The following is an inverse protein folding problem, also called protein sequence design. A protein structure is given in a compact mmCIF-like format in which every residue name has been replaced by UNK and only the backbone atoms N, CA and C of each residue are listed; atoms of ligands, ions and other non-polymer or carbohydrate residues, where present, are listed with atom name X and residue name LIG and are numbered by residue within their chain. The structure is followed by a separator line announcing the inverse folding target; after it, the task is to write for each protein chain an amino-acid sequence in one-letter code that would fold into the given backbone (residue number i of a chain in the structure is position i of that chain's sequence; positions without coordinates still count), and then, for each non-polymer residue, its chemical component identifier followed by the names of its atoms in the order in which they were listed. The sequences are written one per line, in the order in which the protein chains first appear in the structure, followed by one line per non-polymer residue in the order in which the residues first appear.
data_IF_655562605112
#
_entry.id   IF_655562605112
#
_cell.length_a   1.000
_cell.length_b   1.000
_cell.length_c   1.000
_cell.angle_alpha   90.00
_cell.angle_beta   90.00
_cell.angle_gamma   90.00
#
_symmetry.space_group_name_H-M   'P 1'
#
loop_
_entity.id
_entity.type
_entity.pdbx_description
1 polymer ?
#
# COMPACT_ATOMS: atom_id res chain seq x y z
N UNK A 1 -96.98 -190.25 -111.68
CA UNK A 1 -96.57 -189.62 -111.21
C UNK A 1 -97.56 -188.39 -111.24
N UNK A 2 -97.56 -188.19 -113.10
CA UNK A 2 -98.14 -186.73 -112.68
C UNK A 2 -99.48 -186.48 -112.59
N UNK A 3 -100.18 -187.16 -112.29
CA UNK A 3 -101.54 -187.09 -111.44
C UNK A 3 -101.73 -186.34 -110.37
N UNK A 4 -100.88 -186.89 -109.51
CA UNK A 4 -100.45 -186.38 -107.93
C UNK A 4 -99.86 -185.09 -107.48
N UNK A 5 -99.11 -184.46 -108.63
CA UNK A 5 -99.18 -183.33 -108.66
C UNK A 5 -99.90 -182.72 -109.48
N UNK A 6 -100.68 -182.86 -110.04
CA UNK A 6 -102.30 -182.05 -110.80
C UNK A 6 -103.15 -181.65 -109.98
N UNK A 7 -103.25 -182.98 -108.71
CA UNK A 7 -103.98 -182.75 -107.75
C UNK A 7 -103.74 -181.94 -106.74
N UNK A 8 -102.42 -182.02 -106.50
CA UNK A 8 -101.46 -180.96 -105.33
C UNK A 8 -101.71 -179.70 -106.03
N UNK A 9 -101.12 -179.07 -106.96
CA UNK A 9 -101.68 -177.79 -107.63
C UNK A 9 -102.84 -177.49 -108.04
N UNK A 10 -103.93 -178.39 -107.92
CA UNK A 10 -105.66 -177.67 -108.16
C UNK A 10 -105.78 -177.51 -106.56
N UNK A 11 -105.01 -178.02 -105.65
CA UNK A 11 -105.87 -178.08 -104.02
C UNK A 11 -105.09 -176.80 -103.08
N UNK A 12 -103.70 -176.67 -103.58
CA UNK A 12 -102.92 -174.94 -103.53
C UNK A 12 -103.70 -174.26 -104.35
N UNK A 13 -104.15 -174.35 -105.61
CA UNK A 13 -104.54 -173.49 -106.23
C UNK A 13 -106.30 -172.89 -105.10
N UNK A 14 -106.71 -173.68 -105.64
CA UNK A 14 -107.98 -173.97 -104.20
C UNK A 14 -107.74 -172.98 -103.10
N UNK A 15 -107.12 -173.30 -101.94
CA UNK A 15 -106.37 -173.32 -100.25
C UNK A 15 -105.98 -171.70 -101.34
N UNK A 16 -105.49 -171.31 -101.96
CA UNK A 16 -104.99 -169.50 -102.36
C UNK A 16 -106.30 -168.82 -102.77
N UNK A 17 -106.97 -169.20 -103.52
CA UNK A 17 -108.17 -168.83 -103.65
C UNK A 17 -109.53 -168.65 -102.93
N UNK A 18 -109.01 -169.56 -101.62
CA UNK A 18 -110.40 -169.32 -100.61
C UNK A 18 -109.10 -168.02 -99.43
N UNK A 19 -108.11 -168.26 -99.57
CA UNK A 19 -107.15 -167.35 -98.84
C UNK A 19 -107.72 -165.94 -99.43
N UNK A 20 -107.46 -165.72 -100.35
CA UNK A 20 -107.55 -164.29 -100.77
C UNK A 20 -108.96 -164.05 -100.93
N UNK A 21 -110.32 -164.89 -100.55
CA UNK A 21 -111.62 -164.51 -100.66
C UNK A 21 -111.70 -163.70 -98.73
N UNK A 22 -110.80 -164.35 -98.22
CA UNK A 22 -111.08 -164.09 -96.67
C UNK A 22 -110.46 -163.23 -95.83
N UNK A 23 -109.38 -162.82 -96.93
CA UNK A 23 -108.31 -161.96 -96.70
C UNK A 23 -108.59 -160.50 -96.24
N UNK A 24 -109.74 -160.08 -97.36
CA UNK A 24 -110.04 -158.23 -97.29
C UNK A 24 -111.11 -158.15 -96.16
N UNK A 25 -111.84 -159.18 -95.72
CA UNK A 25 -112.98 -159.67 -94.63
C UNK A 25 -111.88 -159.48 -93.49
N UNK A 26 -110.85 -160.05 -92.73
CA UNK A 26 -110.38 -160.12 -92.45
C UNK A 26 -109.36 -158.60 -91.83
N UNK A 27 -109.21 -158.06 -92.82
CA UNK A 27 -108.58 -156.92 -92.84
C UNK A 27 -109.79 -155.68 -92.36
N UNK A 28 -110.64 -155.82 -93.17
CA UNK A 28 -111.85 -154.92 -92.96
C UNK A 28 -112.24 -154.76 -91.25
N UNK A 29 -112.12 -155.90 -90.44
CA UNK A 29 -112.64 -156.11 -89.29
C UNK A 29 -111.73 -155.76 -88.39
N UNK A 30 -110.58 -156.34 -88.89
CA UNK A 30 -109.15 -155.61 -87.89
C UNK A 30 -109.04 -153.65 -87.70
N UNK A 31 -109.09 -153.22 -88.99
CA UNK A 31 -109.09 -151.58 -89.43
C UNK A 31 -110.12 -151.02 -88.28
N UNK A 32 -111.23 -151.67 -88.52
CA UNK A 32 -112.43 -151.62 -87.82
C UNK A 32 -112.46 -151.45 -86.27
N UNK A 33 -112.08 -152.57 -85.93
CA UNK A 33 -111.24 -152.77 -84.20
C UNK A 33 -110.24 -151.66 -83.68
N UNK A 34 -109.11 -151.31 -84.64
CA UNK A 34 -108.10 -150.50 -84.57
C UNK A 34 -108.66 -149.24 -83.99
N UNK A 35 -109.76 -148.82 -85.06
CA UNK A 35 -110.54 -147.61 -85.27
C UNK A 35 -111.24 -147.62 -83.97
N UNK A 36 -111.87 -148.19 -84.09
CA UNK A 36 -113.42 -148.30 -82.35
C UNK A 36 -112.47 -148.25 -81.47
N UNK A 37 -111.11 -148.65 -81.06
CA UNK A 37 -110.75 -148.35 -79.53
C UNK A 37 -109.71 -147.21 -79.56
N UNK A 38 -109.45 -146.78 -80.81
CA UNK A 38 -108.40 -145.43 -80.61
C UNK A 38 -109.84 -144.13 -80.38
N UNK A 39 -111.12 -144.45 -81.14
CA UNK A 39 -111.90 -143.73 -80.57
C UNK A 39 -112.62 -143.95 -79.05
N UNK A 40 -112.41 -144.94 -78.43
CA UNK A 40 -112.69 -145.32 -77.50
C UNK A 40 -111.90 -144.89 -76.00
N UNK A 41 -110.43 -144.63 -76.44
CA UNK A 41 -109.29 -144.52 -76.07
C UNK A 41 -109.12 -143.04 -75.70
N UNK A 42 -109.80 -141.81 -76.83
CA UNK A 42 -109.51 -140.61 -76.31
C UNK A 42 -110.88 -139.72 -76.74
N UNK A 43 -111.06 -139.52 -75.43
CA UNK A 43 -112.65 -139.11 -74.71
C UNK A 43 -112.37 -137.25 -74.84
N UNK A 44 -112.40 -137.36 -76.41
CA UNK A 44 -112.27 -136.04 -76.64
C UNK A 44 -112.86 -135.83 -78.08
N UNK A 45 -113.60 -135.26 -78.76
CA UNK A 45 -114.37 -135.02 -79.68
C UNK A 45 -113.05 -134.11 -80.96
N UNK A 46 -113.65 -134.10 -81.96
CA UNK A 46 -112.97 -132.73 -82.58
C UNK A 46 -113.07 -131.34 -82.76
N UNK A 47 -114.39 -131.55 -81.91
CA UNK A 47 -115.14 -130.15 -81.39
C UNK A 47 -114.42 -129.88 -80.15
N UNK A 48 -113.98 -130.41 -79.34
CA UNK A 48 -113.59 -130.57 -78.20
C UNK A 48 -111.78 -130.22 -77.80
N UNK A 49 -111.42 -130.79 -78.83
CA UNK A 49 -109.96 -130.84 -79.50
C UNK A 49 -110.05 -129.03 -79.43
N UNK A 50 -110.73 -128.61 -80.89
CA UNK A 50 -110.63 -127.76 -80.75
C UNK A 50 -111.27 -126.48 -79.75
N UNK A 51 -111.79 -126.75 -79.24
CA UNK A 51 -112.40 -125.65 -77.97
C UNK A 51 -111.16 -125.49 -76.58
N UNK A 52 -110.73 -126.61 -76.31
CA UNK A 52 -109.18 -126.83 -75.87
C UNK A 52 -108.26 -125.75 -76.75
N UNK A 53 -108.21 -126.07 -77.78
CA UNK A 53 -107.03 -125.22 -78.53
C UNK A 53 -107.55 -123.63 -78.66
N UNK A 54 -108.51 -122.80 -78.30
CA UNK A 54 -109.40 -121.89 -78.31
C UNK A 54 -109.19 -121.39 -77.41
N UNK A 55 -109.32 -122.59 -76.36
CA UNK A 55 -109.63 -122.00 -74.93
C UNK A 55 -107.79 -121.65 -74.00
N UNK A 56 -106.53 -122.70 -74.97
CA UNK A 56 -105.56 -122.07 -74.50
C UNK A 56 -105.04 -120.89 -75.96
N UNK A 57 -105.95 -120.91 -76.48
CA UNK A 57 -104.92 -119.22 -77.23
C UNK A 57 -105.54 -118.44 -76.52
N UNK A 58 -107.16 -118.29 -75.77
CA UNK A 58 -107.51 -117.55 -75.19
C UNK A 58 -107.30 -116.89 -73.77
N UNK A 59 -106.27 -118.16 -73.01
CA UNK A 59 -105.45 -117.67 -72.15
C UNK A 59 -104.43 -117.48 -72.03
N UNK A 60 -103.61 -117.61 -73.25
CA UNK A 60 -102.49 -116.96 -73.74
C UNK A 60 -101.98 -115.48 -74.51
N UNK A 61 -103.11 -115.20 -74.41
CA UNK A 61 -103.94 -113.82 -75.21
C UNK A 61 -103.97 -113.08 -73.43
N UNK A 62 -105.00 -113.58 -72.62
CA UNK A 62 -105.11 -112.84 -71.14
C UNK A 62 -103.57 -113.26 -70.56
N UNK A 63 -103.15 -114.49 -70.29
CA UNK A 63 -101.64 -114.11 -69.72
C UNK A 63 -100.78 -112.91 -70.17
N UNK A 64 -100.56 -113.22 -71.68
CA UNK A 64 -99.78 -111.72 -72.38
C UNK A 64 -100.54 -110.73 -72.40
N UNK A 65 -101.67 -110.42 -72.70
CA UNK A 65 -102.05 -108.57 -71.24
C UNK A 65 -102.08 -108.78 -70.31
N UNK A 66 -102.00 -109.82 -69.41
CA UNK A 66 -101.13 -109.44 -67.93
C UNK A 66 -100.36 -108.85 -67.91
N UNK A 67 -99.11 -109.52 -68.49
CA UNK A 67 -98.25 -109.78 -68.26
C UNK A 67 -97.87 -108.33 -69.29
N UNK A 68 -98.23 -107.63 -70.76
CA UNK A 68 -98.33 -106.39 -71.04
C UNK A 68 -98.52 -105.00 -70.22
N UNK A 69 -99.69 -105.21 -69.38
CA UNK A 69 -100.23 -104.42 -68.20
C UNK A 69 -99.61 -104.50 -67.24
N UNK A 70 -98.62 -105.23 -66.74
CA UNK A 70 -97.84 -105.16 -65.77
C UNK A 70 -96.64 -104.73 -66.29
N UNK A 71 -96.36 -105.02 -67.11
CA UNK A 71 -94.89 -104.33 -67.98
C UNK A 71 -95.01 -102.87 -68.11
N UNK A 72 -96.23 -102.37 -68.46
CA UNK A 72 -96.47 -100.94 -68.67
C UNK A 72 -96.85 -100.08 -67.14
N UNK A 73 -97.82 -100.81 -66.08
CA UNK A 73 -97.74 -100.35 -64.80
C UNK A 73 -96.09 -100.01 -64.27
N UNK A 74 -95.15 -101.07 -64.12
CA UNK A 74 -94.06 -101.12 -63.82
C UNK A 74 -93.04 -99.98 -65.04
N UNK A 75 -93.57 -99.85 -66.14
CA UNK A 75 -92.80 -98.51 -66.78
C UNK A 75 -93.56 -97.51 -66.59
N UNK A 76 -94.46 -97.35 -65.97
CA UNK A 76 -95.25 -96.05 -65.44
C UNK A 76 -94.48 -95.48 -64.61
N UNK A 77 -94.72 -96.27 -63.22
CA UNK A 77 -93.73 -96.41 -62.30
C UNK A 77 -92.33 -95.99 -62.56
N UNK A 78 -91.57 -96.85 -63.25
CA UNK A 78 -90.34 -96.33 -63.21
C UNK A 78 -90.16 -94.93 -63.89
N UNK A 79 -90.78 -94.44 -64.69
CA UNK A 79 -90.80 -93.20 -65.09
C UNK A 79 -91.57 -91.92 -64.46
N UNK A 80 -92.39 -92.70 -63.25
CA UNK A 80 -92.52 -91.79 -62.17
C UNK A 80 -91.59 -91.40 -61.36
N UNK A 81 -91.04 -92.73 -60.91
CA UNK A 81 -89.77 -92.88 -59.61
C UNK A 81 -88.77 -92.26 -60.52
N UNK A 82 -88.41 -92.07 -61.35
CA UNK A 82 -87.36 -91.44 -62.44
C UNK A 82 -87.66 -89.82 -62.27
N UNK A 83 -88.55 -89.42 -62.66
CA UNK A 83 -88.71 -88.57 -62.72
C UNK A 83 -88.88 -87.29 -61.16
N UNK A 84 -89.20 -88.23 -60.41
CA UNK A 84 -88.96 -87.77 -59.13
C UNK A 84 -87.37 -87.93 -58.67
N UNK A 85 -86.99 -88.97 -58.89
CA UNK A 85 -85.48 -88.79 -58.24
C UNK A 85 -84.60 -87.30 -59.62
N UNK A 86 -84.77 -87.66 -60.58
CA UNK A 86 -84.58 -86.11 -61.36
C UNK A 86 -84.79 -84.50 -60.47
N UNK A 87 -86.18 -84.67 -60.43
CA UNK A 87 -86.71 -83.39 -59.28
C UNK A 87 -85.82 -83.43 -58.14
N UNK A 88 -85.56 -84.53 -57.14
CA UNK A 88 -84.44 -84.71 -56.08
C UNK A 88 -83.14 -84.42 -56.51
N UNK A 89 -82.71 -84.65 -57.55
CA UNK A 89 -81.02 -84.49 -58.05
C UNK A 89 -81.36 -82.79 -58.40
N UNK A 90 -81.93 -82.13 -59.24
CA UNK A 90 -82.19 -80.83 -59.46
C UNK A 90 -81.91 -80.07 -57.79
N UNK A 91 -83.15 -80.27 -56.70
CA UNK A 91 -82.97 -80.00 -55.55
C UNK A 91 -81.82 -80.07 -55.04
N UNK A 92 -80.75 -81.19 -55.08
CA UNK A 92 -79.66 -81.73 -54.31
C UNK A 92 -78.39 -80.65 -55.05
N UNK A 93 -78.39 -80.56 -56.39
CA UNK A 93 -78.03 -79.92 -57.16
C UNK A 93 -77.99 -77.92 -56.61
N UNK A 94 -79.34 -77.65 -55.94
CA UNK A 94 -79.65 -76.08 -55.76
C UNK A 94 -79.10 -76.24 -54.71
N UNK A 95 -79.05 -77.32 -53.86
CA UNK A 95 -78.41 -76.45 -52.36
C UNK A 95 -76.97 -76.98 -52.67
N UNK A 96 -76.75 -77.85 -52.94
CA UNK A 96 -75.15 -77.48 -53.41
C UNK A 96 -74.49 -76.57 -53.42
N UNK A 97 -75.22 -75.72 -54.77
CA UNK A 97 -74.76 -74.41 -54.88
C UNK A 97 -74.86 -73.21 -54.12
N UNK A 98 -75.89 -73.68 -53.19
CA UNK A 98 -76.34 -72.33 -51.91
C UNK A 98 -75.05 -72.93 -50.86
N UNK A 99 -74.82 -74.34 -50.55
CA UNK A 99 -73.93 -74.54 -49.76
C UNK A 99 -72.32 -73.95 -50.23
N UNK A 100 -71.86 -74.26 -51.48
CA UNK A 100 -70.98 -73.98 -51.82
C UNK A 100 -70.77 -71.93 -51.82
N UNK A 101 -71.85 -70.95 -52.09
CA UNK A 101 -72.15 -69.99 -51.85
C UNK A 101 -71.58 -69.16 -50.42
N UNK A 102 -72.21 -70.10 -49.55
CA UNK A 102 -72.26 -69.60 -48.07
C UNK A 102 -71.12 -70.53 -47.73
N UNK A 103 -70.03 -70.96 -47.99
CA UNK A 103 -69.02 -71.60 -47.73
C UNK A 103 -67.75 -70.34 -48.62
N UNK A 104 -67.73 -69.80 -49.77
CA UNK A 104 -67.16 -68.74 -50.27
C UNK A 104 -67.18 -67.85 -49.43
N UNK A 105 -68.72 -67.58 -48.92
CA UNK A 105 -69.02 -66.16 -48.16
C UNK A 105 -68.21 -66.25 -46.83
N UNK A 106 -68.62 -67.53 -46.33
CA UNK A 106 -67.42 -67.78 -44.82
C UNK A 106 -66.37 -67.74 -45.46
N UNK A 107 -65.54 -68.51 -46.16
CA UNK A 107 -63.92 -68.07 -45.97
C UNK A 107 -63.88 -66.90 -46.28
N UNK A 108 -64.04 -65.94 -47.19
CA UNK A 108 -64.40 -64.37 -47.61
C UNK A 108 -64.37 -63.50 -45.89
N UNK A 109 -65.46 -64.13 -45.15
CA UNK A 109 -65.66 -63.50 -44.17
C UNK A 109 -64.27 -64.28 -43.31
N UNK A 110 -64.03 -65.02 -42.76
CA UNK A 110 -62.85 -65.46 -41.84
C UNK A 110 -61.11 -65.00 -42.41
N UNK A 111 -61.23 -64.27 -43.57
CA UNK A 111 -60.51 -63.24 -44.21
C UNK A 111 -60.10 -62.10 -43.83
N UNK A 112 -61.34 -61.24 -44.28
CA UNK A 112 -61.95 -60.20 -43.18
C UNK A 112 -61.97 -60.45 -41.78
N UNK A 113 -61.91 -61.26 -41.28
CA UNK A 113 -61.81 -61.32 -39.62
C UNK A 113 -60.71 -61.05 -39.56
N UNK A 114 -59.68 -62.39 -39.96
CA UNK A 114 -58.50 -62.06 -40.01
C UNK A 114 -57.56 -60.94 -40.05
N UNK A 115 -57.69 -59.96 -40.96
CA UNK A 115 -57.10 -59.01 -41.35
C UNK A 115 -57.75 -57.88 -40.66
N UNK A 116 -58.61 -57.64 -40.21
CA UNK A 116 -59.30 -56.92 -38.81
C UNK A 116 -58.31 -56.93 -37.53
N UNK A 117 -58.53 -58.66 -37.26
CA UNK A 117 -57.58 -59.05 -35.91
C UNK A 117 -56.28 -58.50 -36.25
N UNK A 118 -55.71 -58.72 -37.58
CA UNK A 118 -54.17 -58.46 -37.44
C UNK A 118 -54.36 -56.61 -37.25
N UNK A 119 -54.68 -55.87 -38.14
CA UNK A 119 -55.01 -54.29 -37.88
C UNK A 119 -55.08 -54.02 -36.72
N UNK A 120 -55.97 -54.42 -35.93
CA UNK A 120 -56.43 -54.46 -34.20
C UNK A 120 -55.21 -54.40 -33.53
N UNK A 121 -54.63 -55.85 -33.88
CA UNK A 121 -52.84 -55.80 -33.11
C UNK A 121 -52.01 -54.92 -33.17
N UNK A 122 -51.83 -54.68 -34.56
CA UNK A 122 -50.95 -53.56 -35.17
C UNK A 122 -51.33 -52.38 -34.42
N UNK A 123 -52.68 -51.66 -34.35
CA UNK A 123 -52.96 -50.27 -33.72
C UNK A 123 -53.13 -50.33 -32.17
N UNK A 124 -52.53 -51.81 -31.79
CA UNK A 124 -52.55 -51.69 -30.43
C UNK A 124 -51.34 -51.78 -29.71
N UNK A 125 -50.17 -52.29 -30.84
CA UNK A 125 -48.62 -52.10 -30.62
C UNK A 125 -48.41 -50.17 -31.05
N UNK A 126 -48.85 -50.15 -32.21
CA UNK A 126 -48.97 -48.33 -32.42
C UNK A 126 -49.32 -47.50 -31.20
N UNK A 127 -50.60 -48.01 -30.42
CA UNK A 127 -51.02 -46.83 -29.11
C UNK A 127 -49.88 -47.17 -28.37
N UNK A 128 -49.26 -48.70 -27.47
CA UNK A 128 -48.36 -48.82 -26.51
C UNK A 128 -47.26 -48.12 -27.01
N UNK A 129 -46.85 -48.19 -28.18
CA UNK A 129 -45.46 -47.41 -28.15
C UNK A 129 -45.35 -45.95 -28.03
N UNK A 130 -46.49 -45.31 -28.73
CA UNK A 130 -47.17 -43.77 -28.31
C UNK A 130 -47.58 -43.67 -27.21
N UNK A 131 -47.80 -44.65 -26.53
CA UNK A 131 -48.07 -44.71 -24.75
C UNK A 131 -46.74 -44.48 -23.86
N UNK A 132 -45.97 -44.91 -24.53
CA UNK A 132 -44.25 -45.15 -23.88
C UNK A 132 -43.25 -44.25 -23.89
N UNK A 133 -43.94 -43.25 -25.39
CA UNK A 133 -43.19 -42.31 -25.94
C UNK A 133 -43.51 -41.26 -25.48
N UNK A 134 -44.93 -41.06 -24.78
CA UNK A 134 -45.47 -40.13 -24.39
C UNK A 134 -45.35 -40.09 -22.96
N UNK A 135 -44.98 -41.11 -21.98
CA UNK A 135 -44.88 -40.99 -20.58
C UNK A 135 -43.57 -40.53 -20.51
N UNK A 136 -42.51 -40.98 -21.34
CA UNK A 136 -41.10 -40.65 -21.42
C UNK A 136 -40.80 -39.16 -21.38
N UNK A 137 -41.36 -38.47 -23.06
CA UNK A 137 -41.54 -37.28 -22.98
C UNK A 137 -41.71 -36.32 -21.74
N UNK A 138 -43.35 -36.96 -21.27
CA UNK A 138 -43.88 -36.45 -19.57
C UNK A 138 -42.64 -36.22 -18.78
N UNK A 139 -41.63 -37.18 -18.60
CA UNK A 139 -40.86 -37.15 -17.36
C UNK A 139 -39.89 -36.67 -17.94
N UNK A 140 -39.26 -36.37 -18.84
CA UNK A 140 -38.28 -35.67 -19.04
C UNK A 140 -38.64 -34.05 -19.00
N UNK A 141 -39.50 -33.70 -19.15
CA UNK A 141 -40.64 -32.14 -19.32
C UNK A 141 -40.77 -31.66 -17.94
N UNK A 142 -41.29 -33.03 -16.90
CA UNK A 142 -40.82 -32.48 -15.55
C UNK A 142 -39.57 -32.32 -15.13
N UNK A 143 -38.67 -33.32 -15.00
CA UNK A 143 -37.09 -32.91 -14.98
C UNK A 143 -36.75 -31.64 -15.62
N UNK A 144 -36.62 -30.91 -16.58
CA UNK A 144 -36.99 -29.64 -17.33
C UNK A 144 -37.75 -28.79 -16.66
N UNK A 145 -38.56 -29.11 -16.24
CA UNK A 145 -39.40 -28.13 -15.21
C UNK A 145 -38.97 -27.61 -14.10
N UNK A 146 -38.22 -28.94 -13.41
CA UNK A 146 -37.25 -28.97 -12.13
C UNK A 146 -36.05 -28.40 -12.40
N UNK A 147 -35.27 -28.67 -13.85
CA UNK A 147 -34.53 -27.73 -13.50
C UNK A 147 -34.58 -26.09 -13.89
N UNK A 148 -35.52 -25.76 -14.97
CA UNK A 148 -35.79 -24.68 -14.74
C UNK A 148 -36.46 -24.10 -13.39
N UNK A 149 -37.24 -24.47 -12.83
CA UNK A 149 -36.98 -23.78 -11.21
C UNK A 149 -36.01 -23.56 -9.97
N UNK A 150 -35.08 -24.65 -10.26
CA UNK A 150 -33.85 -24.89 -9.54
C UNK A 150 -32.88 -23.51 -10.19
N UNK A 151 -33.15 -23.34 -11.71
CA UNK A 151 -32.16 -22.27 -12.38
C UNK A 151 -32.26 -20.74 -11.97
N UNK A 152 -33.85 -20.82 -11.74
CA UNK A 152 -34.69 -19.54 -11.72
C UNK A 152 -34.51 -19.43 -9.75
N UNK A 153 -34.33 -19.95 -9.26
CA UNK A 153 -33.88 -20.13 -7.96
C UNK A 153 -32.42 -19.09 -7.53
N UNK A 154 -31.73 -20.21 -8.45
CA UNK A 154 -29.90 -19.64 -8.71
C UNK A 154 -30.09 -18.34 -8.90
N UNK A 155 -30.95 -17.73 -10.07
CA UNK A 155 -31.24 -16.21 -10.57
C UNK A 155 -31.25 -15.28 -9.80
N UNK A 156 -32.63 -15.87 -8.90
CA UNK A 156 -32.90 -14.66 -7.97
C UNK A 156 -32.01 -14.72 -6.82
N UNK A 157 -31.16 -15.56 -6.77
CA UNK A 157 -30.40 -15.78 -5.64
C UNK A 157 -28.99 -14.65 -5.35
N UNK A 158 -28.67 -14.58 -6.86
CA UNK A 158 -27.68 -14.18 -7.78
C UNK A 158 -28.04 -12.86 -8.05
N UNK A 159 -29.26 -12.23 -7.94
CA UNK A 159 -30.23 -11.05 -8.59
C UNK A 159 -30.10 -10.15 -6.49
N UNK A 160 -30.38 -10.76 -5.67
CA UNK A 160 -30.40 -10.38 -4.44
C UNK A 160 -28.62 -10.60 -4.05
N UNK A 161 -27.82 -10.85 -3.81
CA UNK A 161 -25.97 -10.99 -3.72
C UNK A 161 -25.83 -9.27 -4.88
N UNK A 162 -26.25 -9.57 -6.16
CA UNK A 162 -25.54 -7.96 -6.93
C UNK A 162 -26.40 -7.20 -6.43
N UNK A 163 -27.98 -7.46 -6.16
CA UNK A 163 -28.42 -5.77 -4.73
C UNK A 163 -27.76 -5.44 -4.11
N UNK A 164 -27.29 -6.61 -2.93
CA UNK A 164 -26.53 -6.48 -1.80
C UNK A 164 -25.26 -5.52 -2.40
N UNK A 165 -24.05 -6.42 -3.33
CA UNK A 165 -23.21 -5.98 -3.36
C UNK A 165 -23.34 -4.32 -4.23
N UNK A 166 -24.37 -3.63 -4.85
CA UNK A 166 -25.04 -2.49 -5.04
C UNK A 166 -24.58 -1.38 -4.20
N UNK A 167 -25.63 -2.64 -2.65
CA UNK A 167 -25.83 -1.52 -1.74
C UNK A 167 -24.31 -1.19 -1.36
N UNK A 168 -23.82 -1.98 -1.37
CA UNK A 168 -22.01 -1.79 -0.37
C UNK A 168 -20.98 -0.91 -1.03
N UNK A 169 -21.41 -1.02 -2.68
CA UNK A 169 -20.49 0.00 -3.06
C UNK A 169 -21.21 1.48 -2.78
N UNK A 170 -22.39 1.20 -3.63
CA UNK A 170 -23.10 2.74 -2.86
C UNK A 170 -22.31 3.23 -1.21
N UNK A 171 -22.51 2.41 -0.75
CA UNK A 171 -22.25 2.57 1.24
C UNK A 171 -20.64 3.41 1.22
N UNK A 172 -20.10 2.54 0.15
CA UNK A 172 -18.22 2.85 0.06
C UNK A 172 -18.13 4.44 -0.61
N UNK A 173 -18.60 4.09 -1.52
CA UNK A 173 -19.00 5.87 -2.74
C UNK A 173 -18.94 6.53 -1.30
N UNK A 174 -20.41 6.99 -0.75
CA UNK A 174 -20.53 7.36 0.47
C UNK A 174 -19.54 7.92 1.30
N UNK A 175 -18.82 6.59 1.99
CA UNK A 175 -17.93 6.38 2.93
C UNK A 175 -16.21 7.35 2.84
N UNK A 176 -16.12 7.30 0.82
CA UNK A 176 -14.79 8.19 0.42
C UNK A 176 -15.37 9.34 0.38
N UNK A 177 -16.57 9.77 -0.25
CA UNK A 177 -16.94 10.94 -0.41
C UNK A 177 -16.59 11.68 1.00
N UNK A 178 -16.99 11.24 2.01
CA UNK A 178 -16.91 11.85 3.49
C UNK A 178 -15.37 11.77 3.94
N UNK A 179 -14.80 10.95 3.57
CA UNK A 179 -13.48 10.90 3.82
C UNK A 179 -12.46 12.31 3.01
N UNK A 180 -12.58 12.15 1.43
CA UNK A 180 -12.45 13.00 0.61
C UNK A 180 -12.45 14.71 1.82
N UNK A 181 -13.78 14.98 1.68
CA UNK A 181 -14.39 15.95 3.06
C UNK A 181 -13.15 16.23 4.40
N UNK A 182 -13.31 15.19 4.78
CA UNK A 182 -12.33 15.37 5.61
C UNK A 182 -10.62 15.47 5.41
N UNK A 183 -10.64 14.92 4.17
CA UNK A 183 -9.28 15.39 3.88
C UNK A 183 -9.36 16.86 3.62
N UNK A 184 -9.92 17.44 2.62
CA UNK A 184 -10.01 19.33 1.85
C UNK A 184 -10.65 19.74 3.44
N UNK A 185 -10.97 19.72 4.57
CA UNK A 185 -10.87 19.99 5.74
C UNK A 185 -9.58 20.52 6.67
N UNK A 186 -9.06 18.79 6.36
CA UNK A 186 -7.66 18.90 6.87
C UNK A 186 -6.60 19.72 6.03
N UNK A 187 -6.71 19.97 4.67
CA UNK A 187 -5.31 20.45 3.93
C UNK A 187 -5.72 21.82 4.07
N UNK A 188 -6.81 22.58 4.80
CA UNK A 188 -7.38 23.88 4.84
C UNK A 188 -6.82 24.10 6.51
N UNK A 189 -7.27 23.62 7.60
CA UNK A 189 -6.20 23.46 8.14
C UNK A 189 -5.05 23.40 8.60
N UNK A 190 -4.25 22.53 7.71
CA UNK A 190 -3.02 22.78 7.26
C UNK A 190 -2.82 24.06 6.98
N UNK A 191 -3.36 24.83 6.13
CA UNK A 191 -3.15 26.17 5.29
C UNK A 191 -3.02 27.10 6.15
N UNK A 192 -4.53 27.19 6.90
CA UNK A 192 -4.38 27.88 8.27
C UNK A 192 -3.12 27.85 8.77
N UNK A 193 -2.62 26.51 9.82
CA UNK A 193 -1.09 26.53 10.44
C UNK A 193 0.11 26.79 9.92
N UNK A 194 0.14 27.08 8.27
CA UNK A 194 0.96 27.28 7.78
C UNK A 194 1.12 29.00 8.20
N UNK A 195 0.18 29.67 7.79
CA UNK A 195 0.05 30.65 7.77
C UNK A 195 0.08 31.39 8.82
N UNK A 196 -0.19 30.60 10.06
CA UNK A 196 -0.25 30.83 11.65
C UNK A 196 1.44 31.16 12.11
N UNK A 197 2.15 29.92 11.36
CA UNK A 197 3.88 29.41 11.10
C UNK A 197 4.36 30.80 10.40
N UNK A 198 3.75 30.92 9.77
CA UNK A 198 4.63 32.19 8.90
C UNK A 198 4.23 33.16 9.62
N UNK A 199 3.27 34.04 10.09
CA UNK A 199 3.09 35.21 11.20
C UNK A 199 4.23 34.90 12.08
N UNK A 200 4.38 33.70 12.84
CA UNK A 200 5.18 34.02 13.96
C UNK A 200 6.23 33.80 13.60
N UNK A 201 6.85 33.48 12.55
CA UNK A 201 8.13 33.68 11.88
C UNK A 201 8.83 34.92 11.83
N UNK A 202 7.66 36.11 11.36
CA UNK A 202 7.90 37.26 10.59
C UNK A 202 7.99 37.91 12.57
N UNK A 203 6.64 37.58 13.24
CA UNK A 203 6.68 38.05 14.78
C UNK A 203 7.83 38.28 15.25
N UNK A 204 8.84 37.00 14.77
CA UNK A 204 10.17 36.53 15.32
C UNK A 204 11.23 37.31 15.05
N UNK A 205 10.99 37.61 13.86
CA UNK A 205 12.26 38.00 12.97
C UNK A 205 12.29 39.67 13.41
N UNK A 206 11.00 39.96 13.69
CA UNK A 206 10.62 41.53 13.96
C UNK A 206 11.88 41.93 15.83
N UNK A 207 10.91 41.32 16.64
CA UNK A 207 11.69 40.92 18.02
C UNK A 207 13.19 40.51 17.71
N UNK A 208 13.43 39.65 16.97
CA UNK A 208 15.28 39.44 16.90
C UNK A 208 15.76 41.14 16.09
N UNK A 209 14.91 41.53 15.70
CA UNK A 209 15.38 43.21 15.45
C UNK A 209 15.49 44.25 16.44
N UNK A 210 14.41 44.10 17.10
CA UNK A 210 14.22 44.72 17.92
C UNK A 210 15.52 44.61 19.33
N UNK A 211 15.26 43.27 19.39
CA UNK A 211 16.50 42.62 20.52
C UNK A 211 18.09 43.12 20.20
N UNK A 212 18.27 43.20 19.01
CA UNK A 212 19.30 43.67 17.88
C UNK A 212 19.68 45.28 18.09
N UNK A 213 18.32 45.71 18.00
CA UNK A 213 18.22 47.53 17.98
C UNK A 213 18.63 48.10 19.17
N UNK A 214 17.60 47.45 20.23
CA UNK A 214 17.86 47.74 21.71
C UNK A 214 19.46 47.11 22.23
N UNK A 215 19.38 46.18 22.09
CA UNK A 215 21.12 45.32 22.34
C UNK A 215 22.41 46.48 21.50
N UNK A 216 22.42 47.40 20.29
CA UNK A 216 22.87 48.38 19.87
C UNK A 216 22.72 49.69 21.04
N UNK A 217 22.00 50.25 20.90
CA UNK A 217 21.70 51.40 22.16
C UNK A 217 21.73 50.77 24.02
N UNK A 218 21.66 49.43 23.91
CA UNK A 218 22.64 49.38 25.42
C UNK A 218 24.17 49.17 25.46
N UNK A 219 24.98 48.96 23.98
CA UNK A 219 26.05 49.25 23.67
C UNK A 219 26.50 50.62 23.57
N UNK A 220 25.69 51.42 22.71
CA UNK A 220 26.07 52.68 22.79
C UNK A 220 25.82 53.31 24.35
N UNK A 221 24.33 53.36 24.94
CA UNK A 221 24.62 53.98 26.20
C UNK A 221 25.56 53.67 27.29
N UNK A 222 25.78 52.23 27.34
CA UNK A 222 27.34 51.54 27.98
C UNK A 222 28.60 52.68 27.13
N UNK A 223 28.98 52.54 26.42
CA UNK A 223 30.08 53.63 25.61
C UNK A 223 29.84 54.81 25.90
N UNK A 224 28.47 55.85 25.86
CA UNK A 224 28.42 57.48 26.59
C UNK A 224 28.85 56.79 28.21
N UNK A 225 27.96 56.03 28.85
CA UNK A 225 28.36 55.89 29.95
C UNK A 225 30.01 55.62 30.65
N UNK A 226 30.49 55.09 29.84
CA UNK A 226 32.14 54.95 30.12
C UNK A 226 33.10 55.94 29.48
N UNK A 227 32.75 56.77 28.68
CA UNK A 227 33.26 57.76 28.25
C UNK A 227 32.84 59.09 29.62
N UNK A 228 31.89 59.21 30.09
CA UNK A 228 31.26 60.12 31.09
C UNK A 228 31.99 59.87 32.60
N UNK A 229 32.08 58.39 32.54
CA UNK A 229 33.16 57.93 34.01
C UNK A 229 34.50 58.04 33.94
N UNK A 230 34.95 58.21 32.19
CA UNK A 230 36.31 58.31 32.02
C UNK A 230 36.98 59.91 32.54
N UNK A 231 35.66 60.84 31.91
CA UNK A 231 35.43 62.19 32.23
C UNK A 231 35.45 62.64 33.66
N UNK A 232 34.93 61.72 34.37
CA UNK A 232 34.60 61.97 35.72
C UNK A 232 35.92 61.76 36.46
N UNK A 233 36.49 60.59 36.44
CA UNK A 233 37.48 60.28 36.72
C UNK A 233 38.68 61.38 36.49
N UNK A 234 38.93 61.73 35.40
CA UNK A 234 39.49 62.89 34.55
C UNK A 234 39.29 63.98 35.42
N UNK A 235 38.26 64.32 36.05
CA UNK A 235 37.54 65.61 36.90
C UNK A 235 38.35 65.55 38.23
N UNK A 236 38.10 64.22 38.86
CA UNK A 236 38.38 63.82 40.03
C UNK A 236 39.98 63.77 40.25
N UNK A 237 40.94 62.79 38.89
CA UNK A 237 41.96 63.31 39.21
C UNK A 237 42.90 64.42 39.40
N UNK A 238 42.14 65.37 38.29
CA UNK A 238 41.91 67.12 38.36
C UNK A 238 41.78 67.66 39.52
N UNK A 239 41.14 67.44 40.15
CA UNK A 239 40.31 67.78 41.63
C UNK A 239 41.63 67.22 42.74
N UNK A 240 41.70 66.26 42.56
CA UNK A 240 42.79 65.46 43.37
C UNK A 240 44.30 66.32 43.27
N UNK A 241 45.05 66.31 42.24
CA UNK A 241 45.56 67.55 41.19
C UNK A 241 46.04 68.84 41.75
N UNK A 242 44.34 69.68 41.97
CA UNK A 242 44.09 70.73 42.44
C UNK A 242 44.05 70.67 44.03
N UNK A 243 44.08 69.60 44.89
CA UNK A 243 43.92 69.22 45.94
C UNK A 243 45.54 69.25 46.68
N UNK A 244 46.04 68.68 46.22
CA UNK A 244 47.47 68.62 46.04
C UNK A 244 48.34 70.25 45.73
N UNK A 245 47.89 70.45 44.74
CA UNK A 245 48.17 71.99 44.19
C UNK A 245 47.65 72.98 45.61
N UNK A 246 46.68 72.40 46.39
CA UNK A 246 46.52 73.89 46.90
C UNK A 246 47.18 72.94 48.47
N UNK A 247 47.24 72.21 48.66
CA UNK A 247 47.76 71.40 50.36
C UNK A 247 49.70 71.60 50.12
N UNK A 248 50.76 71.68 48.76
CA UNK A 248 51.71 72.24 48.67
C UNK A 248 51.39 73.83 48.21
N UNK A 249 50.54 74.73 48.02
CA UNK A 249 50.55 76.07 48.54
C UNK A 249 50.18 76.54 49.84
N UNK A 250 49.64 75.68 50.52
CA UNK A 250 49.41 75.65 51.66
C UNK A 250 50.60 75.48 52.35
N UNK A 251 51.23 74.45 52.52
CA UNK A 251 52.63 74.04 52.55
C UNK A 251 53.44 74.88 52.76
N UNK A 252 53.85 75.79 51.43
CA UNK A 252 54.36 77.01 50.98
C UNK A 252 53.99 78.46 51.71
N UNK A 253 52.52 77.85 51.95
CA UNK A 253 51.89 79.32 52.81
C UNK A 253 52.41 79.57 54.27
N UNK A 254 52.63 78.19 54.99
CA UNK A 254 53.12 77.69 56.17
C UNK A 254 54.70 77.50 56.61
N UNK A 255 55.08 77.73 55.71
CA UNK A 255 56.90 77.87 55.35
C UNK A 255 56.99 79.32 55.23
N UNK A 256 56.23 79.98 54.47
CA UNK A 256 56.36 81.82 54.53
C UNK A 256 55.74 82.30 55.80
N UNK A 257 55.03 81.52 56.44
CA UNK A 257 54.28 82.02 57.67
C UNK A 257 55.39 81.75 58.40
N UNK A 258 55.77 80.89 58.78
CA UNK A 258 57.06 80.51 59.58
C UNK A 258 58.59 81.27 59.14
N UNK A 259 58.79 81.85 57.93
CA UNK A 259 59.98 82.83 57.85
C UNK A 259 59.51 84.09 58.38
N UNK A 260 58.09 84.19 57.88
CA UNK A 260 57.80 85.75 58.26
C UNK A 260 57.95 86.29 59.70
N UNK A 261 57.50 85.14 60.97
CA UNK A 261 57.15 84.83 61.90
C UNK A 261 58.76 85.10 62.60
N UNK A 262 59.91 84.27 62.13
CA UNK A 262 61.12 84.31 62.42
C UNK A 262 61.51 85.56 61.87
N UNK A 263 61.66 86.18 60.63
CA UNK A 263 61.81 87.67 60.46
C UNK A 263 61.32 88.41 61.50
N UNK A 264 59.90 88.06 61.78
CA UNK A 264 59.02 89.38 62.88
C UNK A 264 60.25 89.20 64.39
N UNK A 265 60.03 87.80 64.84
CA UNK A 265 61.39 87.33 65.95
C UNK A 265 62.47 88.20 65.68
N UNK A 266 63.23 88.14 65.07
CA UNK A 266 64.56 88.72 64.30
C UNK A 266 64.38 89.97 64.21
N UNK A 267 63.58 90.64 64.37
CA UNK A 267 62.86 91.97 63.60
C UNK A 267 62.96 92.60 65.22
N UNK A 268 61.67 91.84 66.09
CA UNK A 268 61.37 92.40 67.56
C UNK A 268 62.79 91.74 68.58
N UNK A 269 63.33 90.71 68.55
CA UNK A 269 65.16 90.70 69.00
C UNK A 269 66.08 91.97 68.74
N UNK A 270 65.97 92.44 67.42
CA UNK A 270 66.45 93.50 67.24
C UNK A 270 66.27 94.93 67.74
N UNK A 271 64.76 94.96 67.76
CA UNK A 271 63.67 95.97 68.69
C UNK A 271 64.19 96.40 70.01
N UNK A 272 64.65 95.05 70.85
CA UNK A 272 64.82 94.39 72.22
C UNK A 272 66.74 95.38 72.05
N UNK A 273 67.18 94.93 71.30
CA UNK A 273 68.86 95.05 71.12
C UNK A 273 69.01 97.01 70.75
N UNK A 274 68.30 97.01 70.17
CA UNK A 274 67.76 98.76 69.95
C UNK A 274 67.40 99.55 71.02
N UNK A 275 66.44 98.91 71.74
CA UNK A 275 66.18 99.37 73.33
C UNK A 275 67.08 99.47 74.31
N UNK A 276 67.81 98.42 74.05
CA UNK A 276 68.95 98.44 75.01
C UNK A 276 70.15 99.21 74.91
N UNK A 277 69.99 99.50 73.95
CA UNK A 277 71.35 100.50 73.63
C UNK A 277 70.56 101.93 73.50
N UNK A 278 69.38 102.26 73.08
CA UNK A 278 68.61 103.62 73.41
C UNK A 278 68.85 103.76 75.18
N UNK A 279 68.42 102.60 75.93
CA UNK A 279 68.78 103.15 77.86
C UNK A 279 69.93 102.98 78.07
N UNK A 280 70.93 102.64 76.83
CA UNK A 280 72.72 103.02 77.39
C UNK A 280 72.88 104.13 76.76
N UNK A 281 72.60 104.78 76.21
CA UNK A 281 72.71 106.43 75.79
C UNK A 281 71.47 107.00 76.66
N UNK A 282 70.42 106.76 77.43
CA UNK A 282 70.08 107.49 78.02
C UNK A 282 70.70 107.88 79.24
N UNK A 283 71.21 106.50 79.77
CA UNK A 283 72.08 106.93 80.94
C UNK A 283 73.42 107.23 81.05
N UNK A 284 73.87 107.61 79.62
CA UNK A 284 75.29 108.24 79.66
C UNK A 284 75.06 109.72 79.07
N UNK A 285 73.46 110.46 78.72
CA UNK A 285 73.49 111.73 78.70
C UNK A 285 72.85 112.61 80.05
N UNK A 286 72.31 111.04 81.08
CA UNK A 286 72.42 111.59 82.55
C UNK A 286 73.22 111.67 83.05
N UNK A 287 74.70 111.40 82.42
CA UNK A 287 76.11 111.83 83.10
C UNK A 287 76.44 113.13 82.39
N UNK A 288 76.38 112.89 81.55
CA UNK A 288 76.58 114.84 80.67
C UNK A 288 75.73 115.98 81.53
N UNK A 289 74.69 115.88 81.67
CA UNK A 289 73.92 116.87 82.22
C UNK A 289 74.31 117.20 83.78
N UNK A 290 74.92 116.01 84.82
CA UNK A 290 75.61 116.30 85.86
C UNK A 290 76.47 116.45 85.93
N UNK A 291 77.70 116.74 85.01
CA UNK A 291 78.68 117.75 84.63
C UNK A 291 78.11 119.13 83.78
N UNK A 292 77.43 119.31 83.50
CA UNK A 292 77.02 120.77 82.52
C UNK A 292 76.67 121.64 83.94
N UNK A 293 75.98 120.82 84.92
CA UNK A 293 75.59 122.05 86.20
C UNK A 293 76.50 121.85 86.98
N UNK A 294 77.56 121.65 86.59
CA UNK A 294 78.88 121.39 88.02
C UNK A 294 79.82 123.00 87.17
N UNK A 295 79.55 123.19 86.30
CA UNK A 295 80.07 124.14 84.91
C UNK A 295 79.74 125.18 84.91
N UNK A 296 78.40 125.36 85.24
CA UNK A 296 77.15 126.36 85.16
C UNK A 296 77.92 127.29 86.76
N UNK A 297 77.87 126.58 87.67
CA UNK A 297 77.74 127.54 89.47
C UNK A 297 79.38 127.89 89.58
N UNK A 298 80.66 127.51 89.00
CA UNK A 298 81.34 127.91 89.05
C UNK A 298 81.89 129.62 87.69
N UNK A 299 81.23 129.24 86.86
CA UNK A 299 81.17 130.55 85.90
C UNK A 299 80.33 131.87 86.23
N UNK A 300 79.38 131.56 86.90
CA UNK A 300 78.68 132.70 88.02
C UNK A 300 79.58 133.66 88.72
N UNK A 301 80.34 132.42 89.64
CA UNK A 301 81.61 133.25 90.74
C UNK A 301 82.83 133.89 90.07
N UNK A 302 82.74 133.69 89.11
CA UNK A 302 84.18 134.20 88.62
C UNK A 302 83.99 135.83 87.68
N UNK A 303 82.70 136.07 87.53
CA UNK A 303 82.36 137.25 86.29
C UNK A 303 81.94 138.31 86.87
N UNK A 304 82.46 138.55 88.68
CA UNK A 304 82.41 139.88 89.57
C UNK A 304 83.65 139.51 90.35
N UNK A 305 84.60 139.30 90.27
CA UNK A 305 85.94 139.72 91.06
C UNK A 305 87.30 139.61 90.00
N UNK A 306 87.15 139.49 88.70
CA UNK A 306 88.33 139.86 88.12
C UNK A 306 88.42 141.12 86.93
N UNK A 307 88.00 141.94 87.64
CA UNK A 307 88.50 143.11 87.18
C UNK A 307 89.80 143.51 88.12
N UNK A 308 90.81 142.76 88.48
CA UNK A 308 92.05 143.29 89.17
C UNK A 308 92.56 142.42 89.06
N UNK A 309 93.87 142.54 88.68
CA UNK A 309 95.66 141.79 88.89
C UNK A 309 95.24 140.34 88.20
N UNK A 310 96.02 139.91 86.77
CA UNK A 310 96.77 139.47 86.38
C UNK A 310 97.47 137.93 86.62
N UNK A 311 97.67 136.87 85.12
CA UNK A 311 99.12 136.51 85.15
C UNK A 311 98.66 134.70 85.30
N UNK A 312 99.04 133.56 85.22
CA UNK A 312 99.13 133.19 83.48
C UNK A 312 99.86 131.53 82.71
N UNK A 313 99.95 131.69 81.70
CA UNK A 313 100.24 130.12 80.73
C UNK A 313 100.13 128.79 81.79
N UNK A 314 100.45 127.61 80.90
CA UNK A 314 100.71 127.26 78.95
C UNK A 314 100.78 126.05 78.56
N UNK A 315 101.06 126.02 77.12
CA UNK A 315 101.90 124.43 76.70
C UNK A 315 101.04 123.59 76.65
N UNK A 316 100.70 123.18 75.39
CA UNK A 316 101.35 122.02 74.18
C UNK A 316 102.17 120.55 74.65
N UNK A 317 101.86 119.43 73.83
CA UNK A 317 101.72 119.74 72.40
C UNK A 317 101.45 118.03 71.86
N UNK A 318 101.22 117.41 70.73
CA UNK A 318 101.82 117.08 69.43
C UNK A 318 100.95 115.83 69.05
N UNK A 319 101.76 115.38 67.51
CA UNK A 319 101.11 114.50 66.63
C UNK A 319 102.15 114.00 66.00
N UNK A 320 101.67 112.28 65.06
CA UNK A 320 102.57 111.49 64.85
C UNK A 320 101.99 110.49 64.18
N UNK A 321 101.05 109.62 65.18
CA UNK A 321 101.23 107.78 64.98
C UNK A 321 99.98 107.88 63.67
N UNK A 322 99.15 108.55 62.99
CA UNK A 322 98.23 108.04 62.32
C UNK A 322 98.34 107.83 60.73
N UNK A 323 99.51 107.28 60.18
CA UNK A 323 99.55 107.04 59.26
C UNK A 323 99.64 105.24 58.35
N UNK A 324 100.24 104.93 59.61
CA UNK A 324 100.67 103.71 59.01
C UNK A 324 99.82 102.64 58.66
N UNK A 325 98.52 102.86 58.77
CA UNK A 325 97.93 101.74 59.17
C UNK A 325 96.99 101.01 57.29
N UNK A 326 97.12 102.21 56.53
CA UNK A 326 96.56 101.84 55.22
C UNK A 326 96.88 100.79 54.12
N UNK A 327 97.97 100.39 54.87
CA UNK A 327 99.34 99.59 53.63
C UNK A 327 98.27 97.96 53.64
N UNK A 328 98.10 97.79 54.58
CA UNK A 328 97.38 96.17 54.55
C UNK A 328 96.62 95.31 53.80
N UNK A 329 95.73 96.18 53.11
CA UNK A 329 94.03 95.84 53.11
C UNK A 329 93.69 95.48 51.50
N UNK A 330 94.67 95.45 50.33
CA UNK A 330 94.87 95.29 49.44
C UNK A 330 94.90 94.05 48.22
N UNK A 331 95.51 93.00 49.71
CA UNK A 331 95.96 92.00 48.81
C UNK A 331 95.12 90.56 48.85
N UNK A 332 93.86 90.36 49.87
CA UNK A 332 93.30 89.62 49.94
C UNK A 332 92.24 89.44 48.85
N UNK A 333 91.70 89.67 47.95
CA UNK A 333 90.57 89.89 46.68
C UNK A 333 91.08 89.03 45.48
N UNK A 334 92.14 88.58 45.38
CA UNK A 334 92.57 88.17 44.05
C UNK A 334 92.39 86.35 44.38
N UNK A 335 92.32 85.70 45.72
CA UNK A 335 91.94 84.46 45.42
C UNK A 335 90.70 83.69 45.14
N UNK A 336 89.74 84.55 45.51
CA UNK A 336 88.28 84.03 45.36
C UNK A 336 87.54 83.75 43.76
N UNK A 337 88.33 84.35 43.04
CA UNK A 337 87.92 84.24 41.43
C UNK A 337 87.97 82.71 40.93
N UNK A 338 88.94 81.98 41.18
CA UNK A 338 89.42 80.71 40.51
C UNK A 338 88.41 79.60 41.01
N UNK A 339 88.08 79.72 42.16
CA UNK A 339 87.28 78.52 42.82
C UNK A 339 86.00 78.17 41.85
N UNK A 340 85.30 79.16 41.35
CA UNK A 340 84.28 79.57 40.73
C UNK A 340 84.17 78.66 39.42
N UNK A 341 85.02 78.56 38.56
CA UNK A 341 85.70 78.00 37.10
C UNK A 341 85.66 76.49 37.50
N UNK A 342 86.00 76.01 38.51
CA UNK A 342 85.86 74.11 38.69
C UNK A 342 84.28 73.85 38.59
N UNK A 343 83.55 73.83 39.23
CA UNK A 343 82.34 73.45 39.41
C UNK A 343 81.63 73.48 38.42
N UNK A 344 81.72 74.59 37.44
CA UNK A 344 80.65 74.31 35.72
C UNK A 344 81.50 72.87 35.23
N UNK A 345 82.19 72.16 35.23
CA UNK A 345 82.67 71.14 34.06
C UNK A 345 81.85 69.75 34.65
N UNK A 346 81.46 69.15 36.05
CA UNK A 346 80.97 67.93 36.15
C UNK A 346 79.71 67.74 36.02
N UNK A 347 78.88 68.83 35.95
CA UNK A 347 77.46 68.93 35.38
C UNK A 347 76.78 68.47 34.04
N UNK A 348 78.22 68.35 33.81
CA UNK A 348 77.99 68.01 32.11
C UNK A 348 78.09 66.68 31.77
N UNK A 349 78.39 65.83 32.52
CA UNK A 349 78.75 63.81 32.02
C UNK A 349 77.58 63.28 32.44
N UNK A 350 76.44 63.56 33.25
CA UNK A 350 75.13 62.89 33.63
C UNK A 350 74.59 62.63 32.81
N UNK A 351 73.97 62.85 31.45
CA UNK A 351 72.99 62.96 30.37
C UNK A 351 72.96 61.66 29.40
N UNK A 352 73.60 60.73 29.22
CA UNK A 352 74.19 60.27 28.46
C UNK A 352 73.50 58.77 28.02
N UNK A 353 73.41 58.09 28.53
CA UNK A 353 72.63 56.65 28.77
C UNK A 353 71.57 56.17 29.05
N UNK A 354 71.07 55.89 28.00
CA UNK A 354 69.32 55.56 28.69
C UNK A 354 68.27 55.17 27.49
N UNK A 355 68.37 54.85 26.47
CA UNK A 355 67.71 54.50 25.14
C UNK A 355 67.82 53.27 24.19
N UNK A 356 66.72 52.70 23.74
CA UNK A 356 66.96 51.35 22.92
C UNK A 356 66.32 50.00 23.87
N UNK A 357 65.79 49.18 22.99
CA UNK A 357 64.76 49.01 22.18
C UNK A 357 64.67 47.67 21.76
N UNK A 358 65.66 46.93 21.83
CA UNK A 358 65.75 45.12 20.99
C UNK A 358 65.41 43.49 21.91
N UNK A 359 64.70 44.24 22.80
CA UNK A 359 64.22 43.20 23.81
C UNK A 359 62.89 42.66 23.39
N UNK A 360 61.89 43.02 23.08
CA UNK A 360 60.06 42.49 22.80
C UNK A 360 59.91 41.86 22.06
N UNK A 361 60.92 41.59 20.80
CA UNK A 361 60.76 40.37 19.69
C UNK A 361 61.38 39.46 20.72
N UNK A 362 62.81 39.15 21.03
CA UNK A 362 63.20 37.71 21.01
C UNK A 362 62.25 36.63 22.85
N UNK A 363 61.24 37.61 23.36
CA UNK A 363 60.26 37.43 24.31
C UNK A 363 59.18 36.61 23.97
N UNK A 364 58.43 37.46 22.70
CA UNK A 364 57.76 36.60 22.00
C UNK A 364 57.42 35.64 21.29
N UNK A 365 58.81 35.39 20.23
CA UNK A 365 58.91 33.81 19.77
C UNK A 365 59.37 33.02 20.85
N UNK A 366 60.08 33.39 21.96
CA UNK A 366 59.79 32.23 22.61
C UNK A 366 58.80 31.90 23.82
N UNK A 367 58.10 32.90 23.78
CA UNK A 367 56.34 32.81 24.53
C UNK A 367 55.63 31.72 23.39
N UNK A 368 56.15 32.15 22.01
CA UNK A 368 55.10 31.57 20.88
C UNK A 368 55.56 30.09 21.14
N UNK A 369 56.86 30.12 20.94
CA UNK A 369 57.46 28.65 21.13
C UNK A 369 56.93 27.52 22.44
N UNK A 370 56.88 27.67 23.32
CA UNK A 370 56.33 26.92 24.61
C UNK A 370 54.86 27.29 24.49
N UNK A 371 53.78 27.80 23.95
CA UNK A 371 52.58 27.74 23.79
C UNK A 371 52.33 26.79 22.70
N UNK A 372 53.16 26.52 21.50
CA UNK A 372 52.91 25.44 20.47
C UNK A 372 53.01 24.07 21.57
N UNK A 373 54.05 24.20 22.29
CA UNK A 373 54.65 22.68 23.05
C UNK A 373 53.27 21.98 24.26
N UNK A 374 53.15 23.38 24.98
CA UNK A 374 51.62 22.91 25.52
C UNK A 374 50.67 22.26 25.22
N UNK A 375 50.12 22.88 23.67
CA UNK A 375 49.15 22.29 23.03
C UNK A 375 49.21 21.11 22.57
N UNK A 376 50.93 20.90 21.78
CA UNK A 376 50.44 19.55 21.20
C UNK A 376 51.06 19.01 22.72
N UNK A 377 51.02 18.84 23.81
CA UNK A 377 51.15 17.80 24.71
C UNK A 377 49.44 17.76 25.70
N UNK A 378 49.12 18.55 25.24
CA UNK A 378 47.82 18.49 25.32
C UNK A 378 46.60 18.05 24.64
N UNK A 379 47.09 18.28 23.30
CA UNK A 379 46.29 17.40 22.30
C UNK A 379 46.96 15.94 21.81
N UNK A 380 47.84 15.37 22.69
CA UNK A 380 48.60 13.91 22.87
C UNK A 380 47.74 13.05 24.23
N UNK A 381 47.35 14.42 24.91
CA UNK A 381 47.29 13.72 26.25
C UNK A 381 45.58 13.49 26.16
N UNK A 382 44.67 14.30 24.93
CA UNK A 382 42.86 14.41 24.86
C UNK A 382 43.15 12.97 24.02
N UNK A 383 43.63 12.57 22.73
CA UNK A 383 43.59 11.83 22.00
C UNK A 383 42.69 12.25 20.88
N UNK A 384 42.56 11.05 20.00
CA UNK A 384 42.22 11.62 18.38
C UNK A 384 40.42 11.92 18.88
N UNK A 385 40.00 12.25 19.61
CA UNK A 385 38.89 12.82 19.45
C UNK A 385 38.76 14.00 20.53
N UNK A 386 39.85 15.11 20.26
CA UNK A 386 40.15 16.28 20.85
C UNK A 386 39.94 17.17 20.09
N UNK A 387 38.84 18.04 20.44
CA UNK A 387 38.49 19.32 19.53
C UNK A 387 39.70 20.19 19.17
N UNK A 388 41.43 19.81 19.76
CA UNK A 388 41.96 20.43 18.98
C UNK A 388 42.38 20.02 17.91
N UNK A 389 42.50 18.86 17.63
CA UNK A 389 42.86 18.63 16.37
C UNK A 389 41.84 18.75 15.22
N UNK A 390 40.47 18.67 15.27
CA UNK A 390 39.56 19.00 14.82
C UNK A 390 39.84 20.20 14.03
N UNK A 391 40.23 21.25 15.04
CA UNK A 391 40.68 23.01 14.63
C UNK A 391 41.87 22.86 13.97
N UNK A 392 42.74 22.43 14.18
CA UNK A 392 43.47 21.57 13.54
C UNK A 392 43.53 21.44 11.82
N UNK A 393 42.48 20.76 11.73
CA UNK A 393 42.38 20.31 10.59
C UNK A 393 41.14 20.98 9.60
N UNK A 394 40.66 21.94 10.06
CA UNK A 394 39.96 23.07 9.60
C UNK A 394 40.91 24.15 9.14
N UNK A 395 41.93 24.29 9.61
CA UNK A 395 42.65 25.12 9.40
C UNK A 395 44.09 25.05 8.51
N UNK A 396 43.80 25.07 6.95
CA UNK A 396 44.32 24.89 5.94
C UNK A 396 44.64 26.11 5.11
N UNK A 397 44.90 27.18 6.11
CA UNK A 397 44.99 28.50 5.51
C UNK A 397 46.22 28.95 5.08
N UNK A 398 47.11 28.48 3.72
CA UNK A 398 48.54 28.82 3.64
C UNK A 398 48.99 30.25 3.42
N UNK A 399 49.24 31.03 4.69
CA UNK A 399 49.48 32.07 4.50
C UNK A 399 50.97 32.44 4.13
N UNK A 400 51.53 32.72 2.73
CA UNK A 400 52.58 32.89 2.28
C UNK A 400 52.95 33.97 2.85
N UNK A 401 53.89 34.29 3.99
CA UNK A 401 54.65 35.60 4.50
C UNK A 401 55.53 35.23 5.47
N UNK A 402 56.01 35.08 5.58
CA UNK A 402 57.84 35.08 6.50
C UNK A 402 57.55 34.25 8.06
N UNK A 403 56.51 34.57 8.78
CA UNK A 403 56.16 34.30 10.46
C UNK A 403 55.38 33.01 10.30
N UNK A 404 56.03 32.38 10.41
CA UNK A 404 55.49 30.21 10.48
C UNK A 404 54.30 30.40 11.56
N UNK A 405 53.07 30.03 10.96
CA UNK A 405 52.06 30.41 12.23
C UNK A 405 52.30 28.97 13.34
N UNK A 406 51.08 29.12 14.49
CA UNK A 406 51.32 28.29 15.69
C UNK A 406 50.42 27.04 14.92
N UNK A 407 50.20 27.07 14.20
CA UNK A 407 49.36 25.81 13.73
C UNK A 407 50.19 25.19 13.24
N UNK A 408 51.26 25.55 12.04
CA UNK A 408 52.05 24.92 11.31
C UNK A 408 52.98 23.93 12.39
N UNK A 409 53.66 24.75 13.10
CA UNK A 409 54.56 24.47 14.09
C UNK A 409 53.88 23.54 15.07
N UNK A 410 53.01 23.79 15.34
CA UNK A 410 52.65 22.10 16.15
C UNK A 410 51.88 20.85 14.90
N UNK A 411 51.31 20.78 13.41
CA UNK A 411 51.54 20.14 12.56
C UNK A 411 52.62 19.30 12.58
N UNK A 412 53.91 20.27 12.56
CA UNK A 412 55.49 19.96 12.36
C UNK A 412 55.98 19.03 13.07
N UNK A 413 55.35 19.55 14.35
CA UNK A 413 56.23 18.67 15.80
C UNK A 413 55.17 17.78 15.54
N UNK A 414 54.07 17.54 15.44
CA UNK A 414 53.55 15.94 15.41
C UNK A 414 53.82 15.31 14.44
N UNK A 415 54.42 15.61 13.16
CA UNK A 415 55.02 14.46 12.06
C UNK A 415 56.14 14.47 12.51
N UNK A 416 57.13 15.49 13.42
CA UNK A 416 58.22 14.73 13.45
C UNK A 416 58.44 13.77 14.79
N UNK A 417 57.38 13.64 15.57
CA UNK A 417 57.34 12.90 16.81
C UNK A 417 56.56 11.20 16.07
N UNK A 418 55.83 11.44 14.94
CA UNK A 418 55.68 10.09 14.29
C UNK A 418 56.22 9.39 13.65
N UNK A 419 57.06 10.32 12.70
CA UNK A 419 58.45 9.59 12.32
C UNK A 419 59.43 9.03 12.68
N UNK A 420 59.14 9.53 14.29
CA UNK A 420 60.22 8.90 15.35
C UNK A 420 60.00 7.52 15.90
N UNK A 421 58.24 7.70 15.85
CA UNK A 421 57.48 5.93 16.77
C UNK A 421 57.31 5.06 15.82
N UNK A 422 58.10 5.38 14.04
CA UNK A 422 58.01 4.41 13.22
C UNK A 422 59.16 4.18 12.68
N UNK A 423 60.40 4.37 13.43
CA UNK A 423 61.84 4.05 13.47
C UNK A 423 62.25 3.48 14.58
N UNK A 424 61.22 3.22 15.73
CA UNK A 424 62.06 2.39 16.83
C UNK A 424 61.04 1.39 16.90
#
# INVERSE_FOLDING_TARGET
MIQSVLIFSLGFLAAVLLALLVAPAIWRRAVFLTRKRIESALPLSINELNAEKDMLRAQNAIALRRVEMQVKSLREENVARKALTEEQNAKIHDLEKKLAGSEAEGERLKGEVASLVQRVHELTTELSDVSVALESTRTELEIRTDELKSAKGETADRERELEARSQDISNLELRISALQAEIAERDIRIGELNEDVAGLKEVRRDLQREIRELGAEGRATGSTLAAERKRFAQIEAKLEQSISQVSTLEEKLERRSKELQRSREENDSLRIALRDLEQRAEAAERQNEAHESQIAEMTIRIDRLMSASEEENGNEDSMGELQLKLAQQSVAIRSLELERDQLKRELAAAKADGDSGNGDTVLRDKLNQLAAEVVAMAARLEGPQSRINALLAEDDSTSAGEVVSLADRIKALQRAVDVQRNSA
#
